data_IF_870258017873
#
_entry.id   IF_870258017873
#
_cell.length_a   1.000
_cell.length_b   1.000
_cell.length_c   1.000
_cell.angle_alpha   90.00
_cell.angle_beta   90.00
_cell.angle_gamma   90.00
#
_symmetry.space_group_name_H-M   'P 1'
#
loop_
_entity.id
_entity.type
_entity.pdbx_description
1 polymer ?
#
# COMPACT_ATOMS: atom_id res chain seq x y z
N UNK A 1 16.18 14.24 0.37
CA UNK A 1 14.78 13.75 -0.53
C UNK A 1 15.21 13.32 -1.38
N UNK A 2 14.27 11.24 -1.17
CA UNK A 2 14.87 10.41 -2.30
C UNK A 2 14.35 10.47 -3.24
N UNK A 3 12.76 11.48 -3.52
CA UNK A 3 12.14 11.66 -4.63
C UNK A 3 13.06 12.38 -5.64
N UNK A 4 14.57 12.95 -5.80
CA UNK A 4 15.69 13.39 -6.36
C UNK A 4 16.55 12.79 -6.53
N UNK A 5 16.73 11.04 -6.68
CA UNK A 5 17.58 10.72 -6.59
C UNK A 5 17.40 9.23 -7.80
N UNK A 6 18.28 9.05 -8.99
CA UNK A 6 17.71 7.90 -10.06
C UNK A 6 18.16 6.86 -9.58
N UNK A 7 17.49 5.57 -10.21
CA UNK A 7 17.06 4.16 -9.34
C UNK A 7 18.89 4.14 -9.41
N UNK A 8 19.81 4.42 -10.08
CA UNK A 8 20.80 3.88 -10.14
C UNK A 8 21.46 4.73 -8.38
N UNK A 9 21.61 6.03 -8.44
CA UNK A 9 21.80 6.73 -7.05
C UNK A 9 21.09 5.94 -5.49
N UNK A 10 19.60 5.21 -6.08
CA UNK A 10 19.22 4.53 -4.96
C UNK A 10 19.97 3.42 -4.79
N UNK A 11 20.09 2.40 -5.73
CA UNK A 11 20.77 1.26 -6.02
C UNK A 11 22.35 1.44 -4.99
N UNK A 12 22.74 2.52 -5.06
CA UNK A 12 24.28 3.16 -4.71
C UNK A 12 23.94 3.42 -2.77
N UNK A 13 22.61 3.25 -2.42
CA UNK A 13 22.58 3.39 -1.05
C UNK A 13 22.37 1.93 -0.70
N UNK A 14 23.26 1.94 0.48
CA UNK A 14 23.48 0.27 1.35
C UNK A 14 23.09 0.81 2.46
N UNK A 15 22.66 -0.08 3.28
CA UNK A 15 22.20 -0.38 4.11
C UNK A 15 23.50 -0.74 4.82
N UNK A 16 23.50 -0.92 7.03
CA UNK A 16 24.57 -1.10 7.31
C UNK A 16 24.93 -2.50 7.09
N UNK A 17 24.00 -3.22 6.85
CA UNK A 17 24.21 -4.90 5.99
C UNK A 17 25.38 -4.89 4.69
N UNK A 18 25.22 -3.98 3.75
CA UNK A 18 25.64 -3.95 2.77
C UNK A 18 24.16 -4.27 1.82
N UNK A 19 23.13 -4.30 2.18
CA UNK A 19 22.12 -4.37 1.61
C UNK A 19 21.32 -3.34 0.37
N UNK A 20 21.04 -3.46 -0.39
CA UNK A 20 20.56 -2.13 -1.56
C UNK A 20 18.87 -1.67 -1.16
N UNK A 21 18.67 -0.60 -1.36
CA UNK A 21 17.11 -0.48 -1.70
C UNK A 21 16.20 -0.78 -2.80
N UNK A 22 15.68 -2.22 -2.53
CA UNK A 22 15.10 -2.89 -3.61
C UNK A 22 13.60 -1.75 -4.07
N UNK A 23 13.66 -2.63 -5.37
CA UNK A 23 12.77 -2.12 -6.23
C UNK A 23 11.12 -3.20 -5.83
N UNK A 24 9.64 -2.43 -6.43
CA UNK A 24 8.74 -3.56 -5.57
C UNK A 24 9.10 -4.93 -6.43
N UNK A 25 9.59 -5.05 -8.05
CA UNK A 25 9.86 -6.30 -8.36
C UNK A 25 10.76 -6.88 -8.21
N UNK A 26 11.73 -6.21 -7.65
CA UNK A 26 12.76 -7.50 -6.90
C UNK A 26 12.24 -7.77 -5.78
N UNK A 27 11.46 -7.10 -4.60
CA UNK A 27 10.42 -7.75 -4.04
C UNK A 27 9.72 -8.77 -4.06
N UNK A 28 8.85 -8.57 -5.02
CA UNK A 28 7.91 -10.02 -5.56
C UNK A 28 8.60 -10.99 -6.22
N UNK A 29 9.84 -10.73 -7.02
CA UNK A 29 10.41 -12.24 -7.69
C UNK A 29 11.18 -12.68 -6.20
N UNK A 30 11.73 -11.86 -5.32
CA UNK A 30 12.62 -12.64 -4.13
C UNK A 30 11.22 -13.23 -3.62
N UNK A 31 10.53 -13.27 -3.29
CA UNK A 31 9.06 -13.72 -2.92
C UNK A 31 8.48 -14.68 -3.64
N UNK A 32 8.24 -14.88 -4.84
CA UNK A 32 7.32 -15.32 -5.09
C UNK A 32 7.03 -17.27 -4.97
N UNK A 33 8.90 -17.86 -4.62
CA UNK A 33 8.73 -19.00 -4.09
C UNK A 33 8.22 -19.53 -2.87
N UNK A 34 8.47 -18.53 -1.73
CA UNK A 34 8.29 -19.10 -0.49
C UNK A 34 7.31 -18.80 0.38
N UNK A 35 5.74 -18.54 -0.55
CA UNK A 35 4.69 -19.11 -0.09
C UNK A 35 3.30 -18.59 -0.99
N UNK A 36 2.68 -19.98 -1.73
CA UNK A 36 1.46 -19.45 -2.72
C UNK A 36 0.29 -18.28 -2.17
N UNK A 37 0.50 -18.48 -0.51
CA UNK A 37 -0.70 -17.60 0.06
C UNK A 37 -0.18 -16.41 0.48
N UNK A 38 0.92 -15.67 0.30
CA UNK A 38 1.40 -14.75 0.63
C UNK A 38 1.20 -13.49 0.20
N UNK A 39 0.48 -12.39 1.43
CA UNK A 39 -0.07 -11.35 1.01
C UNK A 39 0.74 -10.12 1.33
N UNK A 40 0.42 -8.95 0.47
CA UNK A 40 1.22 -7.62 0.85
C UNK A 40 0.23 -6.78 1.14
N UNK A 41 0.81 -6.24 2.43
CA UNK A 41 0.07 -4.87 2.72
C UNK A 41 1.31 -3.87 2.22
N UNK A 42 0.86 -3.10 1.58
CA UNK A 42 1.51 -1.70 1.18
C UNK A 42 1.12 -0.38 1.63
N UNK A 43 2.02 0.05 2.34
CA UNK A 43 1.55 1.89 2.46
C UNK A 43 2.30 2.48 1.39
N UNK A 44 1.66 3.29 1.01
CA UNK A 44 1.78 4.13 -0.38
C UNK A 44 1.93 5.84 -0.20
N UNK A 45 2.18 6.50 -0.34
CA UNK A 45 2.52 7.96 -0.30
C UNK A 45 1.91 8.58 -0.97
N UNK A 46 1.59 8.60 -2.77
CA UNK A 46 0.62 9.25 -2.84
C UNK A 46 -0.05 8.51 -4.18
N UNK A 47 -1.55 8.76 -5.02
CA UNK A 47 -1.76 8.06 -5.81
C UNK A 47 -1.11 7.43 -7.00
N UNK A 48 0.27 8.84 -7.34
CA UNK A 48 0.51 8.06 -8.76
C UNK A 48 1.69 6.75 -7.97
N UNK A 49 2.06 6.41 -7.02
CA UNK A 49 2.75 4.95 -6.68
C UNK A 49 1.26 4.03 -6.25
N UNK A 50 0.55 4.30 -5.83
CA UNK A 50 -0.30 3.50 -5.82
C UNK A 50 -1.07 3.22 -7.44
N UNK A 51 -1.52 3.55 -8.46
CA UNK A 51 -1.72 3.24 -9.67
C UNK A 51 -0.30 2.64 -10.12
N UNK A 52 0.56 2.79 -10.39
CA UNK A 52 1.78 1.98 -10.24
C UNK A 52 2.14 0.80 -9.70
N UNK A 53 1.59 0.60 -8.54
CA UNK A 53 1.70 -0.33 -7.71
C UNK A 53 0.74 -1.61 -8.13
N UNK A 54 -0.63 -1.22 -8.49
CA UNK A 54 -1.65 -1.91 -9.65
C UNK A 54 -1.39 -2.54 -10.58
N UNK A 55 -0.61 -1.30 -11.64
CA UNK A 55 -0.15 -2.24 -13.04
C UNK A 55 1.17 -3.32 -12.88
N UNK A 56 1.94 -3.00 -11.63
CA UNK A 56 3.16 -3.96 -11.22
C UNK A 56 2.42 -5.30 -11.09
N UNK A 57 1.54 -5.22 -10.00
CA UNK A 57 0.88 -6.18 -9.53
C UNK A 57 0.28 -7.20 -10.46
N UNK A 58 -0.70 -6.43 -11.24
CA UNK A 58 -1.06 -6.94 -12.52
C UNK A 58 -0.37 -7.71 -13.64
N UNK A 59 0.78 -6.86 -13.53
CA UNK A 59 1.74 -7.64 -14.74
C UNK A 59 2.40 -9.08 -14.26
N UNK A 60 2.26 -9.06 -12.61
CA UNK A 60 3.02 -10.02 -12.26
C UNK A 60 1.82 -11.06 -11.86
N UNK A 61 0.39 -11.07 -11.78
CA UNK A 61 -0.55 -11.81 -11.46
C UNK A 61 -0.89 -12.00 -10.32
N UNK A 62 -0.41 -11.19 -9.40
CA UNK A 62 -0.44 -11.27 -7.39
C UNK A 62 -1.61 -10.01 -7.32
N UNK A 63 -2.47 -9.64 -7.91
CA UNK A 63 -3.45 -8.20 -7.52
C UNK A 63 -4.10 -8.24 -6.79
N UNK A 64 -4.61 -9.76 -6.70
CA UNK A 64 -5.71 -10.23 -5.56
C UNK A 64 -4.86 -10.59 -3.99
N UNK A 65 -3.48 -10.75 -4.02
CA UNK A 65 -2.68 -10.62 -2.98
C UNK A 65 -2.43 -9.37 -2.63
N UNK A 66 -2.25 -8.07 -3.13
CA UNK A 66 -1.77 -6.78 -3.07
C UNK A 66 -3.33 -6.03 -2.20
N UNK A 67 -2.96 -5.61 -0.73
CA UNK A 67 -3.65 -4.88 -0.12
C UNK A 67 -3.03 -3.37 -0.01
N UNK A 68 -3.37 -2.21 -0.46
CA UNK A 68 -3.05 -0.98 -0.53
C UNK A 68 -3.46 0.31 0.68
N UNK A 69 -2.72 0.42 1.71
CA UNK A 69 -3.32 0.84 2.71
C UNK A 69 -2.51 2.60 2.46
N UNK A 70 -3.39 3.39 3.12
CA UNK A 70 -3.22 4.67 3.40
C UNK A 70 -4.53 5.60 4.05
N UNK A 71 -4.66 7.01 4.41
CA UNK A 71 -4.93 7.14 5.21
C UNK A 71 -5.77 8.20 4.75
N UNK A 72 -5.62 8.54 3.01
CA UNK A 72 -6.60 9.72 2.72
C UNK A 72 -7.73 9.23 1.63
N UNK A 73 -8.71 9.47 2.10
CA UNK A 73 -9.77 8.61 1.07
C UNK A 73 -9.78 9.15 -0.18
N UNK A 74 -9.40 10.49 -0.58
CA UNK A 74 -9.72 10.67 -2.14
C UNK A 74 -8.20 9.77 -2.66
N UNK A 75 -6.99 9.73 -2.27
CA UNK A 75 -6.26 8.60 -2.62
C UNK A 75 -6.96 7.43 -2.83
N UNK A 76 -7.27 6.77 -2.08
CA UNK A 76 -8.21 4.93 -2.10
C UNK A 76 -9.97 5.64 -2.98
N UNK A 77 -10.34 6.66 -2.83
CA UNK A 77 -11.42 6.86 -4.40
C UNK A 77 -10.70 6.78 -5.78
N UNK A 78 -10.10 7.66 -5.85
CA UNK A 78 -9.23 7.07 -7.41
C UNK A 78 -8.20 6.04 -7.38
N UNK A 79 -8.08 5.68 -6.87
CA UNK A 79 -7.29 3.78 -6.83
C UNK A 79 -8.87 3.19 -7.58
N UNK A 80 -9.86 3.11 -6.18
CA UNK A 80 -11.20 2.73 -6.72
C UNK A 80 -11.70 2.62 -8.14
N UNK A 81 -11.31 3.77 -8.64
CA UNK A 81 -11.68 4.21 -9.93
C UNK A 81 -10.86 3.60 -10.64
N UNK A 82 -9.87 3.49 -10.09
CA UNK A 82 -8.99 2.96 -11.50
C UNK A 82 -8.91 1.15 -11.55
N UNK A 83 -8.93 0.68 -10.53
CA UNK A 83 -9.04 -0.57 -10.54
C UNK A 83 -10.24 -1.01 -9.39
N UNK A 84 -11.21 -1.62 -9.51
CA UNK A 84 -13.14 -1.96 -8.98
C UNK A 84 -12.26 -3.09 -8.19
N UNK A 85 -11.33 -3.94 -8.31
CA UNK A 85 -11.41 -5.10 -7.59
C UNK A 85 -10.30 -4.96 -6.60
N UNK A 86 -9.02 -3.97 -6.36
CA UNK A 86 -7.69 -3.96 -5.62
C UNK A 86 -8.41 -4.05 -4.43
N UNK A 87 -7.83 -4.37 -3.19
CA UNK A 87 -7.96 -4.54 -1.88
C UNK A 87 -8.15 -3.18 -1.60
N UNK A 88 -8.42 -2.36 -0.47
CA UNK A 88 -8.07 -1.43 -0.42
C UNK A 88 -8.64 -1.06 1.22
N UNK A 89 -7.27 -0.38 2.20
CA UNK A 89 -7.28 -0.01 3.68
C UNK A 89 -7.22 0.92 4.01
N UNK A 90 -8.46 1.44 4.57
CA UNK A 90 -8.20 3.08 5.22
C UNK A 90 -7.73 2.70 6.64
N UNK A 91 -6.49 3.41 6.67
CA UNK A 91 -5.50 3.69 7.80
C UNK A 91 -5.71 4.85 8.24
N UNK A 92 -6.32 4.88 10.00
CA UNK A 92 -6.67 5.67 11.25
C UNK A 92 -5.42 6.00 11.73
N UNK A 93 -5.57 7.09 11.83
CA UNK A 93 -3.86 8.27 12.36
C UNK A 93 -3.98 8.22 13.98
N UNK A 94 -5.19 8.47 14.50
CA UNK A 94 -5.46 8.66 15.56
C UNK A 94 -5.20 7.71 17.07
N UNK A 95 -4.73 8.14 17.78
CA UNK A 95 -5.45 7.36 19.36
C UNK A 95 -6.93 6.99 19.72
N UNK A 96 -7.26 6.44 18.59
CA UNK A 96 -8.87 5.50 18.96
C UNK A 96 -9.13 5.27 19.99
N UNK A 97 -9.73 5.79 21.28
CA UNK A 97 -9.97 5.03 22.70
C UNK A 97 -11.53 4.45 22.01
N UNK A 98 -12.46 4.93 20.86
CA UNK A 98 -13.30 4.24 20.87
C UNK A 98 -13.62 4.42 19.02
N UNK A 99 -14.49 3.85 18.18
CA UNK A 99 -15.00 4.12 17.21
C UNK A 99 -16.29 4.45 16.88
N UNK A 100 -16.12 5.42 16.43
CA UNK A 100 -17.92 6.09 16.24
C UNK A 100 -17.87 6.95 14.66
N UNK A 101 -18.82 7.36 14.26
CA UNK A 101 -19.00 7.85 13.16
C UNK A 101 -18.90 8.85 12.96
N UNK A 102 -18.62 9.68 13.97
CA UNK A 102 -17.45 10.78 14.07
C UNK A 102 -15.89 10.61 13.40
N UNK A 103 -15.37 9.42 13.88
CA UNK A 103 -14.46 9.28 13.87
C UNK A 103 -14.04 8.14 12.73
N UNK A 104 -14.89 7.40 11.93
CA UNK A 104 -14.68 6.85 10.61
C UNK A 104 -16.07 7.04 9.83
N UNK A 105 -15.57 8.13 8.61
CA UNK A 105 -17.10 8.08 8.15
C UNK A 105 -17.03 6.66 6.89
N UNK A 106 -18.55 5.60 7.84
CA UNK A 106 -18.33 4.54 7.53
C UNK A 106 -19.00 4.63 6.00
N UNK A 107 -20.00 5.29 5.34
CA UNK A 107 -20.36 5.48 4.49
C UNK A 107 -19.55 5.74 2.78
N UNK A 108 -18.36 6.29 2.90
CA UNK A 108 -17.19 6.31 2.18
C UNK A 108 -16.38 5.22 2.26
N UNK A 109 -15.99 4.48 3.03
CA UNK A 109 -15.95 3.19 3.56
C UNK A 109 -16.53 2.07 2.45
N UNK A 110 -18.07 2.14 3.02
CA UNK A 110 -18.89 1.20 1.87
C UNK A 110 -18.71 1.14 0.63
N UNK A 111 -18.67 3.08 0.24
CA UNK A 111 -18.76 2.83 -1.47
C UNK A 111 -17.18 2.74 -1.96
N UNK A 112 -16.22 2.82 -0.82
CA UNK A 112 -14.74 2.16 -1.55
C UNK A 112 -14.88 0.98 -1.33
N UNK A 113 -16.25 0.27 -0.65
CA UNK A 113 -15.92 -1.28 -0.66
C UNK A 113 -14.47 -1.70 0.46
N UNK A 114 -14.55 -0.87 1.64
CA UNK A 114 -13.43 -1.25 2.45
C UNK A 114 -14.01 -1.99 3.43
N UNK A 115 -13.38 -3.24 3.29
CA UNK A 115 -13.92 -3.85 4.58
C UNK A 115 -12.98 -3.97 6.01
N UNK A 116 -12.06 -3.17 5.54
CA UNK A 116 -10.63 -3.86 6.73
C UNK A 116 -10.15 -1.94 7.08
N UNK A 117 -9.94 -1.67 8.21
CA UNK A 117 -9.50 -0.64 8.87
C UNK A 117 -7.99 -1.39 9.43
N UNK A 118 -6.90 -0.23 9.19
CA UNK A 118 -5.80 -0.49 9.53
C UNK A 118 -5.77 0.52 10.82
N UNK A 119 -5.29 0.18 12.30
CA UNK A 119 -5.15 0.95 13.21
C UNK A 119 -3.78 1.05 13.47
N UNK A 120 -3.22 2.32 13.75
CA UNK A 120 -1.99 2.42 14.24
C UNK A 120 -2.41 3.05 15.42
N UNK A 121 -1.83 2.09 16.23
CA UNK A 121 -1.35 1.95 18.01
C UNK A 121 0.20 2.85 18.12
N UNK A 122 -0.08 4.00 18.98
CA UNK A 122 0.99 4.34 19.49
C UNK A 122 1.52 3.79 20.54
N UNK A 123 3.09 3.61 20.83
CA UNK A 123 3.57 3.34 21.00
C UNK A 123 4.47 5.18 21.68
#
# INVERSE_FOLDING_TARGET
>A
NIKKLTLVELKNIKFEDNREIPTTIEVFNALENYANDLRYSCDIRDIKTGLKLIDIATEFDILDKIEITERNHNVLLKLREYDKKIKLVHTLTDSISSINDNIVDVEILKDLKIEAINIQSWR
#
